data_IF_085813501365
#
_entry.id   IF_085813501365
#
_cell.length_a   1.000
_cell.length_b   1.000
_cell.length_c   1.000
_cell.angle_alpha   90.00
_cell.angle_beta   90.00
_cell.angle_gamma   90.00
#
_symmetry.space_group_name_H-M   'P 1'
#
loop_
_entity.id
_entity.type
_entity.pdbx_description
1 polymer ?
#
# COMPACT_ATOMS: atom_id res chain seq x y z
N UNK A 1 21.33 -12.14 25.50
CA UNK A 1 21.96 -12.54 24.70
C UNK A 1 20.68 -11.99 23.91
N UNK A 2 21.38 -11.21 23.13
CA UNK A 2 20.29 -10.21 22.33
C UNK A 2 20.47 -10.93 20.49
N UNK A 3 19.32 -11.32 20.68
CA UNK A 3 18.84 -12.34 19.08
C UNK A 3 18.18 -11.17 18.03
N UNK A 4 19.40 -10.97 17.58
CA UNK A 4 19.34 -10.23 16.03
C UNK A 4 18.83 -11.17 14.97
N UNK A 5 16.97 -10.94 14.77
CA UNK A 5 16.84 -11.32 14.04
C UNK A 5 16.48 -10.96 12.85
N UNK A 6 17.40 -11.24 12.23
CA UNK A 6 17.94 -10.89 10.63
C UNK A 6 16.90 -11.66 9.94
N UNK A 7 15.72 -10.82 9.65
CA UNK A 7 14.83 -11.58 8.48
C UNK A 7 15.24 -10.75 7.30
N UNK A 8 15.84 -11.96 6.48
CA UNK A 8 16.24 -11.47 5.40
C UNK A 8 15.10 -11.84 4.34
N UNK A 9 14.91 -11.03 3.87
CA UNK A 9 13.41 -10.84 2.76
C UNK A 9 14.15 -10.14 1.22
N UNK A 10 14.29 -12.11 0.80
CA UNK A 10 14.88 -11.60 -0.45
C UNK A 10 13.64 -11.32 -1.29
N UNK A 11 13.66 -10.47 -1.80
CA UNK A 11 12.74 -9.64 -2.81
C UNK A 11 13.81 -10.17 -4.34
N UNK A 12 14.13 -11.01 -4.85
CA UNK A 12 14.57 -11.04 -6.73
C UNK A 12 13.81 -10.63 -7.31
N UNK A 13 13.19 -9.26 -8.22
CA UNK A 13 12.29 -8.53 -9.09
C UNK A 13 13.42 -8.09 -10.02
N UNK A 14 13.89 -8.97 -10.29
CA UNK A 14 14.69 -8.28 -11.70
C UNK A 14 13.42 -7.44 -12.42
N UNK A 15 13.08 -6.66 -12.61
CA UNK A 15 11.86 -5.89 -13.63
C UNK A 15 12.38 -5.63 -14.90
N UNK A 16 10.95 -5.16 -15.83
CA UNK A 16 11.13 -4.71 -16.71
C UNK A 16 9.27 -4.40 -16.99
N UNK A 17 9.31 -3.71 -16.35
CA UNK A 17 7.62 -2.90 -15.60
C UNK A 17 7.63 -1.77 -16.73
N UNK A 18 6.76 -1.68 -17.72
CA UNK A 18 6.02 -0.58 -18.44
C UNK A 18 5.04 -0.31 -17.87
N UNK A 19 5.10 0.35 -16.36
CA UNK A 19 4.45 1.30 -15.70
C UNK A 19 4.50 2.65 -16.27
N UNK A 20 3.35 2.96 -16.67
CA UNK A 20 3.32 4.26 -17.30
C UNK A 20 3.76 5.11 -16.00
N UNK A 21 4.98 6.24 -16.13
CA UNK A 21 5.46 6.99 -15.00
C UNK A 21 3.87 7.70 -14.61
N UNK A 22 3.73 7.83 -13.06
CA UNK A 22 2.88 8.91 -12.98
C UNK A 22 2.95 10.02 -13.35
N UNK A 23 1.85 10.64 -13.43
CA UNK A 23 1.44 11.96 -14.15
C UNK A 23 2.65 13.25 -12.35
N UNK A 24 3.15 14.11 -13.53
CA UNK A 24 3.89 14.64 -12.54
C UNK A 24 3.44 15.40 -11.55
N UNK A 25 2.45 15.85 -11.63
CA UNK A 25 1.35 16.39 -10.06
C UNK A 25 1.65 15.69 -9.03
N UNK A 26 1.56 14.09 -9.24
CA UNK A 26 0.97 13.17 -8.24
C UNK A 26 2.62 12.58 -7.90
N UNK A 27 3.94 12.63 -8.97
CA UNK A 27 5.26 12.55 -8.13
C UNK A 27 5.64 14.16 -7.36
N UNK A 28 4.58 15.02 -7.79
CA UNK A 28 5.01 16.41 -6.74
C UNK A 28 4.60 16.50 -5.51
N UNK A 29 3.43 15.61 -5.76
CA UNK A 29 2.24 15.16 -4.02
C UNK A 29 3.14 14.62 -3.27
N UNK A 30 3.72 13.10 -3.95
CA UNK A 30 4.58 12.06 -2.76
C UNK A 30 6.14 13.16 -2.34
N UNK A 31 6.49 13.76 -3.14
CA UNK A 31 7.61 14.70 -3.30
C UNK A 31 7.33 15.45 -1.77
N UNK A 32 6.54 16.28 -1.84
CA UNK A 32 6.46 17.26 -0.77
C UNK A 32 5.73 16.62 0.50
N UNK A 33 5.39 15.19 0.64
CA UNK A 33 5.44 14.60 1.60
C UNK A 33 6.63 13.92 2.25
N UNK A 34 7.20 13.11 1.52
CA UNK A 34 8.06 12.28 2.27
C UNK A 34 9.49 12.90 1.42
N UNK A 35 9.95 14.25 0.75
CA UNK A 35 10.55 14.57 0.60
C UNK A 35 11.88 13.70 -0.24
N UNK A 36 13.40 13.00 -0.02
CA UNK A 36 13.91 12.53 -1.40
C UNK A 36 13.55 10.87 -1.11
N UNK A 37 12.82 10.46 -0.52
CA UNK A 37 12.17 8.88 0.48
C UNK A 37 12.38 8.14 -1.10
N UNK A 38 12.71 6.65 -2.12
CA UNK A 38 12.92 5.87 -1.96
C UNK A 38 11.35 5.26 -2.15
N UNK A 39 10.66 5.47 -3.30
CA UNK A 39 9.64 4.95 -4.25
C UNK A 39 10.01 3.50 -4.66
N UNK A 40 9.22 2.64 -4.20
CA UNK A 40 9.72 1.53 -4.40
C UNK A 40 8.63 0.31 -5.55
N UNK A 41 7.60 0.78 -5.72
CA UNK A 41 6.60 0.38 -6.09
C UNK A 41 5.53 1.58 -6.32
N UNK A 42 4.64 1.49 -7.72
CA UNK A 42 3.44 2.48 -7.75
C UNK A 42 2.87 1.26 -8.32
N UNK A 43 1.19 1.39 -7.47
CA UNK A 43 -0.02 1.11 -8.31
C UNK A 43 -0.77 2.31 -8.87
N UNK A 44 -1.88 1.78 -9.40
CA UNK A 44 -2.51 2.75 -10.03
C UNK A 44 -3.89 2.19 -10.64
N UNK A 45 -5.19 2.69 -10.37
CA UNK A 45 -6.44 2.86 -11.56
C UNK A 45 -6.85 4.02 -11.81
N UNK A 46 -8.02 4.25 -12.20
CA UNK A 46 -8.36 5.47 -13.40
C UNK A 46 -8.57 6.48 -12.21
N UNK A 47 -8.70 6.26 -10.95
CA UNK A 47 -8.89 7.53 -9.88
C UNK A 47 -7.96 7.67 -9.13
N UNK A 48 -6.52 7.07 -8.92
CA UNK A 48 -5.90 7.15 -8.15
C UNK A 48 -4.24 6.27 -8.17
N UNK A 49 -3.27 6.64 -8.21
CA UNK A 49 -2.21 6.53 -7.54
C UNK A 49 -1.72 6.07 -6.09
N UNK A 50 -0.75 5.23 -6.05
CA UNK A 50 -0.33 4.57 -4.59
C UNK A 50 1.24 4.62 -4.95
N UNK A 51 1.84 5.20 -3.91
CA UNK A 51 3.00 4.98 -4.03
C UNK A 51 3.48 3.89 -2.86
N UNK A 52 4.29 3.18 -2.65
CA UNK A 52 4.85 2.16 -1.93
C UNK A 52 6.51 2.74 -1.60
N UNK A 53 6.70 3.33 -0.52
CA UNK A 53 7.85 3.79 -0.33
C UNK A 53 9.22 3.45 0.77
N UNK A 54 10.16 3.58 1.17
CA UNK A 54 10.83 3.61 1.96
C UNK A 54 11.41 5.11 2.62
N UNK A 55 11.06 5.37 3.73
CA UNK A 55 11.25 6.75 4.49
C UNK A 55 12.46 6.51 5.52
N UNK A 56 13.82 6.53 5.79
CA UNK A 56 14.49 5.90 6.77
C UNK A 56 14.52 4.53 6.88
N UNK A 57 13.88 3.83 7.74
CA UNK A 57 13.57 2.39 7.99
C UNK A 57 12.02 1.82 8.00
N UNK A 58 11.28 2.99 7.73
CA UNK A 58 9.72 2.99 7.59
C UNK A 58 9.60 2.59 6.37
N UNK A 59 8.50 1.50 6.33
CA UNK A 59 7.61 1.35 4.80
C UNK A 59 6.79 2.31 5.16
N UNK A 60 6.58 2.86 4.11
CA UNK A 60 4.92 3.60 4.01
C UNK A 60 4.32 3.39 2.66
N UNK A 61 3.19 3.92 2.75
CA UNK A 61 2.31 4.33 1.86
C UNK A 61 1.95 5.36 1.51
N UNK A 62 1.31 6.31 0.22
CA UNK A 62 0.79 7.12 0.11
C UNK A 62 -0.39 7.37 -1.34
N UNK A 63 -1.41 7.47 -1.16
CA UNK A 63 -2.31 7.45 -1.79
C UNK A 63 -2.50 9.38 -2.34
N UNK A 64 -2.73 8.92 -4.20
CA UNK A 64 -2.53 10.67 -4.55
C UNK A 64 -3.49 10.29 -5.62
N UNK A 65 -4.74 10.77 -5.81
CA UNK A 65 -5.38 11.54 -6.60
C UNK A 65 -4.84 11.61 -8.08
N UNK A 66 -5.21 11.43 -9.42
CA UNK A 66 -4.92 11.89 -10.56
C UNK A 66 -4.44 13.13 -11.06
N UNK A 67 -4.91 14.13 -10.17
CA UNK A 67 -4.45 15.23 -10.39
C UNK A 67 -3.60 16.10 -8.90
N UNK A 68 -3.11 15.01 -8.32
CA UNK A 68 -1.87 15.66 -7.25
C UNK A 68 -2.49 15.68 -5.62
N UNK A 69 -3.66 15.55 -5.79
CA UNK A 69 -4.30 15.64 -4.86
C UNK A 69 -4.39 14.44 -3.22
N UNK A 70 -3.20 14.63 -2.82
CA UNK A 70 -2.88 13.45 -1.31
C UNK A 70 -4.47 13.09 -0.74
N UNK A 71 -4.82 11.91 -0.13
CA UNK A 71 -6.09 12.17 0.54
C UNK A 71 -5.66 11.00 1.32
N UNK A 72 -4.60 10.15 1.99
CA UNK A 72 -4.19 9.55 2.75
C UNK A 72 -2.67 8.99 2.39
N UNK A 73 -2.19 8.72 3.58
CA UNK A 73 -0.56 8.12 4.26
C UNK A 73 -0.79 6.97 5.16
N UNK A 74 0.34 6.28 5.59
CA UNK A 74 0.43 5.55 6.50
C UNK A 74 2.08 4.78 6.62
N UNK A 75 2.10 4.30 7.48
CA UNK A 75 3.17 3.81 7.89
C UNK A 75 2.78 2.33 7.87
N UNK A 76 3.89 1.27 7.33
CA UNK A 76 3.08 -0.30 7.61
C UNK A 76 3.52 -0.81 9.28
N UNK A 77 2.21 -1.26 9.34
CA UNK A 77 1.51 -2.05 10.76
C UNK A 77 1.93 -3.58 10.86
N UNK A 78 1.97 -4.04 11.91
CA UNK A 78 1.57 -5.37 11.82
C UNK A 78 -0.24 -5.97 12.09
N UNK A 79 -0.61 -6.54 12.28
CA UNK A 79 -2.21 -6.81 12.90
C UNK A 79 -2.61 -7.25 13.80
N UNK A 80 -1.63 -7.68 14.21
CA UNK A 80 -1.80 -7.47 16.15
C UNK A 80 -1.78 -6.55 17.20
N UNK A 81 -0.56 -4.88 15.70
CA UNK A 81 -0.91 -4.02 16.53
C UNK A 81 -2.26 -3.39 16.18
N UNK A 82 -2.85 -3.55 15.61
CA UNK A 82 -4.49 -2.91 15.02
C UNK A 82 -5.40 -2.54 16.22
N UNK A 83 -6.32 -1.99 15.88
CA UNK A 83 -7.00 -2.17 16.89
C UNK A 83 -8.41 -3.48 16.84
N UNK A 84 -8.59 -4.11 17.68
CA UNK A 84 -9.94 -5.25 18.03
C UNK A 84 -10.97 -5.02 16.81
N UNK A 85 -11.43 -4.28 16.28
CA UNK A 85 -12.38 -3.47 15.80
C UNK A 85 -12.21 -3.95 14.71
N UNK A 86 -10.81 -3.35 14.16
CA UNK A 86 -10.12 -3.25 12.83
C UNK A 86 -9.51 -4.51 12.30
N UNK A 87 -9.03 -5.35 13.39
CA UNK A 87 -9.04 -6.78 12.88
C UNK A 87 -9.56 -7.61 12.76
N UNK A 88 -11.10 -7.84 13.20
CA UNK A 88 -12.32 -8.18 13.31
C UNK A 88 -13.21 -7.91 11.61
N UNK A 89 -12.84 -6.47 11.51
CA UNK A 89 -13.23 -6.00 9.90
C UNK A 89 -12.39 -6.52 9.12
N UNK A 90 -11.07 -6.66 9.44
CA UNK A 90 -9.95 -7.29 8.22
C UNK A 90 -10.31 -8.76 8.05
N UNK A 91 -10.74 -9.46 9.10
CA UNK A 91 -11.02 -10.83 9.02
C UNK A 91 -11.91 -11.65 7.99
N UNK A 92 -12.66 -10.28 8.16
CA UNK A 92 -14.26 -10.45 7.44
C UNK A 92 -14.00 -9.78 5.93
N UNK A 93 -13.26 -9.05 5.43
CA UNK A 93 -13.16 -8.78 4.09
C UNK A 93 -12.64 -9.14 2.95
N UNK A 94 -12.07 -9.97 3.19
CA UNK A 94 -11.85 -10.60 1.76
C UNK A 94 -11.98 -12.12 1.74
N UNK A 95 -12.51 -12.90 2.61
CA UNK A 95 -12.98 -14.77 1.90
C UNK A 95 -11.03 -14.84 2.36
N UNK A 96 -10.04 -14.75 2.43
CA UNK A 96 -8.94 -14.63 1.93
C UNK A 96 -8.20 -14.78 3.23
N UNK A 97 -7.31 -14.96 3.66
CA UNK A 97 -6.53 -15.07 5.27
C UNK A 97 -5.77 -13.92 5.41
N UNK A 98 -6.38 -13.01 6.57
CA UNK A 98 -6.00 -11.98 7.34
C UNK A 98 -4.00 -11.83 6.60
N UNK A 99 -3.70 -13.19 7.14
CA UNK A 99 -2.29 -13.37 6.57
C UNK A 99 -1.06 -13.28 5.87
N UNK A 100 -2.47 -12.77 5.00
CA UNK A 100 -1.74 -12.15 3.31
C UNK A 100 -1.90 -11.03 2.94
N UNK A 101 -2.28 -10.03 3.65
CA UNK A 101 -2.41 -8.79 3.51
C UNK A 101 -1.35 -7.96 4.26
N UNK A 102 -0.86 -6.61 3.53
CA UNK A 102 -0.22 -5.73 4.33
C UNK A 102 -1.17 -4.74 4.66
N UNK A 103 -0.69 -4.06 6.53
CA UNK A 103 -1.28 -3.48 7.18
C UNK A 103 -0.54 -2.08 7.41
N UNK A 104 -1.12 -0.95 7.69
CA UNK A 104 -0.65 0.23 7.54
C UNK A 104 -1.73 1.40 8.63
N UNK A 105 -1.25 1.67 9.46
CA UNK A 105 -1.61 2.97 10.40
C UNK A 105 -1.66 4.35 9.32
N UNK A 106 -3.06 4.90 9.12
CA UNK A 106 -3.41 5.68 8.19
C UNK A 106 -3.50 7.10 8.71
N UNK A 107 -2.62 8.24 8.40
CA UNK A 107 -3.52 9.36 8.30
C UNK A 107 -4.33 10.07 7.20
N UNK A 108 -5.20 10.55 7.36
CA UNK A 108 -6.36 10.78 6.34
C UNK A 108 -5.92 12.29 6.19
N UNK A 109 -6.09 12.78 5.10
CA UNK A 109 -6.06 14.60 4.86
C UNK A 109 -6.28 15.71 5.72
N UNK A 110 -7.86 15.31 6.34
CA UNK A 110 -8.14 15.98 7.68
C UNK A 110 -7.79 15.77 8.88
N UNK A 111 -7.06 15.06 9.19
CA UNK A 111 -6.08 14.21 9.84
C UNK A 111 -6.85 13.45 10.99
N UNK A 112 -7.92 12.51 10.62
CA UNK A 112 -8.21 11.35 11.25
C UNK A 112 -7.16 10.41 11.27
N UNK A 113 -7.83 9.76 12.07
CA UNK A 113 -6.66 8.01 11.93
C UNK A 113 -7.57 6.99 11.01
N UNK A 114 -7.04 6.26 10.42
CA UNK A 114 -7.91 5.30 9.51
C UNK A 114 -7.00 3.86 9.41
N UNK A 115 -6.97 3.12 8.66
CA UNK A 115 -6.35 1.44 8.64
C UNK A 115 -6.48 1.16 7.61
N UNK A 116 -5.66 1.32 6.67
CA UNK A 116 -5.33 0.69 5.64
C UNK A 116 -4.76 -0.70 5.49
N UNK A 117 -5.75 -1.94 4.31
CA UNK A 117 -5.39 -2.92 4.46
C UNK A 117 -4.92 -3.57 2.64
N UNK A 118 -4.06 -3.57 2.32
CA UNK A 118 -4.02 -3.80 0.52
C UNK A 118 -4.32 -5.71 0.79
N UNK A 119 -4.67 -5.99 0.19
CA UNK A 119 -4.54 -7.70 -0.01
C UNK A 119 -4.27 -8.31 -1.54
N UNK A 120 -3.87 -9.26 -1.80
CA UNK A 120 -3.84 -9.83 -3.31
C UNK A 120 -4.59 -10.52 -3.37
N UNK A 121 -5.68 -11.35 -4.13
CA UNK A 121 -5.80 -11.95 -4.45
C UNK A 121 -5.35 -13.19 -5.29
N UNK A 122 -3.57 -12.88 -6.13
CA UNK A 122 -3.33 -13.40 -7.52
C UNK A 122 -4.26 -13.02 -8.50
N UNK A 123 -5.11 -11.94 -9.02
CA UNK A 123 -5.80 -11.10 -10.07
C UNK A 123 -5.70 -10.06 -10.17
N UNK A 124 -6.05 -8.82 -8.58
CA UNK A 124 -5.61 -7.93 -8.50
C UNK A 124 -4.99 -7.86 -6.67
N UNK A 125 -4.65 -6.44 -6.59
CA UNK A 125 -4.44 -6.12 -5.16
C UNK A 125 -5.82 -5.32 -4.92
N UNK A 126 -6.40 -5.40 -4.06
CA UNK A 126 -7.30 -4.48 -3.23
C UNK A 126 -7.41 -4.04 -2.28
N UNK A 127 -7.82 -2.83 -2.05
CA UNK A 127 -7.50 -1.69 -0.86
C UNK A 127 -8.57 -1.68 -0.12
N UNK A 128 -8.70 -1.71 0.85
CA UNK A 128 -9.58 -1.13 1.87
C UNK A 128 -9.24 -0.45 2.83
N UNK A 129 -9.74 0.82 3.40
CA UNK A 129 -9.91 1.99 4.27
C UNK A 129 -10.24 1.91 5.10
N UNK A 130 -10.08 1.21 6.46
CA UNK A 130 -11.29 0.95 7.49
C UNK A 130 -11.19 2.01 8.92
N UNK A 131 -12.03 2.42 9.56
CA UNK A 131 -11.71 3.38 10.33
C UNK A 131 -11.76 2.72 11.34
N UNK A 132 -11.40 3.39 13.30
CA UNK A 132 -11.18 2.76 14.42
C UNK A 132 -12.24 1.92 14.70
N UNK A 133 -13.40 2.26 14.48
CA UNK A 133 -14.77 1.49 14.41
C UNK A 133 -14.94 0.13 13.79
N UNK A 134 -13.98 -0.37 12.72
CA UNK A 134 -13.62 -1.48 11.75
C UNK A 134 -15.15 -1.10 10.38
N UNK A 135 -15.23 0.19 10.98
CA UNK A 135 -16.04 0.72 8.98
C UNK A 135 -15.80 0.83 8.47
N UNK A 136 -15.42 0.28 6.84
CA UNK A 136 -15.15 0.13 5.73
C UNK A 136 -15.40 1.69 5.21
N UNK A 137 -14.46 2.37 5.03
CA UNK A 137 -14.22 4.11 4.59
C UNK A 137 -14.54 3.90 3.06
N UNK A 138 -13.49 3.01 2.38
CA UNK A 138 -13.30 2.86 1.24
C UNK A 138 -12.82 1.69 0.52
N UNK A 139 -13.20 1.27 -0.78
CA UNK A 139 -12.25 0.02 -1.50
C UNK A 139 -12.26 0.32 -2.73
N UNK A 140 -11.25 -0.16 -2.91
CA UNK A 140 -10.01 -0.10 -4.20
C UNK A 140 -9.67 -1.63 -4.90
N UNK A 141 -9.56 -1.55 -6.13
CA UNK A 141 -8.90 -2.66 -6.78
C UNK A 141 -7.83 -2.16 -7.83
N UNK A 142 -6.76 -2.69 -7.59
CA UNK A 142 -5.53 -2.07 -8.45
C UNK A 142 -5.23 -3.56 -9.47
N UNK A 143 -5.15 -3.30 -10.89
CA UNK A 143 -4.98 -4.44 -11.46
C UNK A 143 -3.33 -4.70 -11.71
N UNK A 144 -3.27 -6.02 -11.25
CA UNK A 144 -1.56 -6.78 -10.96
C UNK A 144 -1.32 -6.07 -12.78
N UNK A 145 -0.47 -5.36 -12.65
CA UNK A 145 0.88 -5.71 -13.64
C UNK A 145 0.94 -6.97 -13.99
N UNK A 146 0.41 -7.74 -15.06
CA UNK A 146 1.11 -8.90 -15.57
C UNK A 146 2.42 -8.71 -16.03
N UNK A 147 3.50 -8.96 -15.59
CA UNK A 147 4.95 -8.80 -16.03
C UNK A 147 4.56 -9.40 -17.62
N UNK A 148 4.59 -8.88 -18.55
CA UNK A 148 4.52 -9.71 -19.86
C UNK A 148 5.60 -10.76 -19.77
N UNK A 149 5.34 -12.51 -19.79
CA UNK A 149 6.08 -13.28 -20.03
C UNK A 149 6.52 -13.40 -21.34
N UNK A 150 7.37 -12.62 -21.03
CA UNK A 150 8.77 -12.93 -22.81
C UNK A 150 8.26 -14.03 -23.21
N UNK A 151 7.70 -14.51 -23.86
CA UNK A 151 7.92 -16.02 -24.55
C UNK A 151 9.43 -16.78 -23.83
N UNK A 152 9.29 -17.69 -23.30
CA UNK A 152 9.81 -18.83 -23.55
C UNK A 152 9.79 -19.48 -25.23
N UNK A 153 10.81 -18.60 -26.24
CA UNK A 153 10.82 -19.85 -27.28
C UNK A 153 12.32 -21.04 -27.36
#
# INVERSE_FOLDING_TARGET
MKHVISVALLMLFAGIANAQDPPQAVQKAVKALFGNAEVLQWEHNPKAYVAFLENGEEYHYCRVESNGVWTDKGVYAFLEDLPEAVQNSIENLSGIAAETGEFYTASLKNGDTAYMVFVDDGLAKSSFLVNAEGKVLRKESFPMQMEADEDYE
#
